data_IF_437379354847
#
_entry.id   IF_437379354847
#
_cell.length_a   1.000
_cell.length_b   1.000
_cell.length_c   1.000
_cell.angle_alpha   90.00
_cell.angle_beta   90.00
_cell.angle_gamma   90.00
#
_symmetry.space_group_name_H-M   'P 1'
#
loop_
_entity.id
_entity.type
_entity.pdbx_description
1 polymer ?
#
# COMPACT_ATOMS: atom_id res chain seq x y z
N UNK A 1 7.44 -12.43 -2.54
CA UNK A 1 6.48 -12.91 -1.59
C UNK A 1 5.06 -12.59 -2.84
N UNK A 2 4.02 -13.97 -2.50
CA UNK A 2 3.23 -13.70 -3.59
C UNK A 2 1.73 -14.14 -2.98
N UNK A 3 0.96 -13.04 -3.21
CA UNK A 3 -0.56 -12.98 -2.18
C UNK A 3 -1.02 -13.56 -3.41
N UNK A 4 -2.46 -14.90 -3.02
CA UNK A 4 -3.30 -15.19 -3.99
C UNK A 4 -4.23 -14.11 -4.80
N UNK A 5 -4.38 -13.81 -5.43
CA UNK A 5 -4.73 -12.79 -7.04
C UNK A 5 -6.28 -12.73 -6.48
N UNK A 6 -6.86 -13.43 -5.95
CA UNK A 6 -8.33 -13.02 -5.08
C UNK A 6 -8.50 -12.35 -3.98
N UNK A 7 -7.38 -12.64 -3.07
CA UNK A 7 -6.86 -11.42 -2.13
C UNK A 7 -6.31 -10.00 -2.35
N UNK A 8 -5.57 -10.06 -3.20
CA UNK A 8 -4.82 -9.48 -3.78
C UNK A 8 -6.00 -8.17 -4.73
N UNK A 9 -7.19 -8.98 -4.98
CA UNK A 9 -8.22 -8.23 -5.58
C UNK A 9 -8.85 -6.91 -4.63
N UNK A 10 -9.27 -7.48 -3.65
CA UNK A 10 -9.80 -6.73 -2.61
C UNK A 10 -9.31 -6.07 -1.49
N UNK A 11 -7.64 -5.72 -1.84
CA UNK A 11 -6.70 -5.23 -0.98
C UNK A 11 -6.89 -3.41 -1.98
N UNK A 12 -7.25 -2.81 -1.15
CA UNK A 12 -7.33 -1.41 -1.10
C UNK A 12 -6.74 -0.52 -0.19
N UNK A 13 -6.20 0.93 -0.91
CA UNK A 13 -5.64 1.63 0.03
C UNK A 13 -6.36 2.00 1.44
N UNK A 14 -5.96 1.50 2.31
CA UNK A 14 -6.64 2.37 3.73
C UNK A 14 -6.43 3.91 3.89
N UNK A 15 -5.84 4.47 3.31
CA UNK A 15 -6.19 6.28 3.09
C UNK A 15 -7.47 6.31 2.96
N UNK A 16 -8.24 7.12 3.59
CA UNK A 16 -9.73 7.45 3.24
C UNK A 16 -10.05 7.97 1.51
N UNK A 17 -9.33 8.78 1.69
CA UNK A 17 -9.27 9.83 0.17
C UNK A 17 -8.89 8.98 -0.97
N UNK A 18 -8.27 7.91 -0.97
CA UNK A 18 -7.26 7.18 -1.64
C UNK A 18 -8.07 5.97 -2.37
N UNK A 19 -8.37 5.22 -1.60
CA UNK A 19 -8.88 3.68 -1.60
C UNK A 19 -8.89 3.03 -3.04
N UNK A 20 -7.12 3.23 -3.32
CA UNK A 20 -7.10 2.53 -4.69
C UNK A 20 -6.60 1.35 -4.85
N UNK A 21 -6.59 0.47 -5.72
CA UNK A 21 -6.46 -0.95 -5.63
C UNK A 21 -4.94 -0.96 -5.05
N UNK A 22 -4.60 -1.58 -4.73
CA UNK A 22 -2.81 -2.14 -3.92
C UNK A 22 -2.30 -3.03 -5.14
N UNK A 23 -1.15 -2.84 -5.55
CA UNK A 23 -0.34 -3.67 -6.45
C UNK A 23 1.02 -4.27 -5.44
N UNK A 24 1.26 -5.56 -5.75
CA UNK A 24 2.46 -5.89 -5.59
C UNK A 24 3.50 -5.35 -5.56
N UNK A 25 4.44 -5.24 -4.65
CA UNK A 25 5.84 -4.92 -5.17
C UNK A 25 7.05 -6.05 -4.67
N UNK A 26 8.62 -5.70 -4.79
CA UNK A 26 9.40 -6.41 -4.05
C UNK A 26 9.93 -6.40 -2.40
N UNK A 27 8.45 -5.23 -1.89
CA UNK A 27 9.25 -5.38 -0.63
C UNK A 27 7.60 -5.45 -0.28
N UNK A 28 6.43 -5.26 -0.54
CA UNK A 28 5.34 -5.34 -0.01
C UNK A 28 4.17 -4.95 -0.86
N UNK A 29 3.27 -4.20 -0.56
CA UNK A 29 2.59 -3.38 -1.57
C UNK A 29 2.19 -2.23 -1.42
N UNK A 30 2.24 -1.86 -2.90
CA UNK A 30 2.31 -0.76 -3.21
C UNK A 30 0.85 0.57 -3.58
N UNK A 31 0.87 1.35 -3.32
CA UNK A 31 -0.43 2.30 -3.87
C UNK A 31 -0.01 2.79 -5.24
N UNK A 32 -0.56 2.89 -6.30
CA UNK A 32 -0.34 3.36 -7.56
C UNK A 32 -0.98 5.00 -7.42
N UNK A 33 -1.83 5.54 -6.32
CA UNK A 33 -2.77 6.82 -6.34
C UNK A 33 -1.74 7.55 -5.76
N UNK A 34 -1.32 7.14 -4.47
CA UNK A 34 -0.34 7.94 -3.44
C UNK A 34 0.85 7.21 -2.76
N UNK A 35 1.44 6.72 -3.56
CA UNK A 35 2.87 6.52 -3.64
C UNK A 35 3.31 5.67 -2.14
N UNK A 36 1.92 5.10 -1.32
CA UNK A 36 2.70 4.41 -0.58
C UNK A 36 2.80 3.10 -0.47
N UNK A 37 4.18 2.30 0.26
CA UNK A 37 4.57 1.18 0.37
C UNK A 37 4.32 0.77 1.85
N UNK A 38 3.63 -0.38 1.75
CA UNK A 38 2.73 -1.33 2.87
C UNK A 38 3.73 -2.34 3.24
N UNK A 39 4.72 -2.49 4.39
CA UNK A 39 5.12 -3.26 4.26
C UNK A 39 4.47 -4.99 4.51
N UNK A 40 4.98 -5.88 4.56
CA UNK A 40 4.50 -7.67 4.53
C UNK A 40 5.49 -7.99 5.65
N UNK A 41 4.40 -8.40 7.37
CA UNK A 41 4.86 -9.16 8.60
C UNK A 41 4.44 -10.41 8.37
N UNK A 42 5.51 -11.52 8.44
CA UNK A 42 4.88 -12.33 8.64
C UNK A 42 3.40 -13.37 7.86
N UNK A 43 3.68 -12.85 6.46
CA UNK A 43 3.00 -13.01 5.64
C UNK A 43 1.39 -12.35 5.54
N UNK A 44 1.48 -11.37 6.80
CA UNK A 44 0.33 -10.20 6.77
C UNK A 44 0.76 -8.46 6.59
N UNK A 45 0.02 -8.05 5.17
CA UNK A 45 0.04 -6.91 5.32
C UNK A 45 -0.26 -6.02 6.28
N UNK A 46 0.54 -4.74 6.58
CA UNK A 46 0.54 -3.87 7.48
C UNK A 46 -0.04 -2.75 6.81
N UNK A 47 -1.30 -2.57 6.93
CA UNK A 47 -2.19 -1.57 6.27
C UNK A 47 -2.52 -0.25 7.53
N UNK A 48 -0.89 -0.18 8.01
CA UNK A 48 -1.21 1.38 8.70
C UNK A 48 -0.73 2.29 7.77
N UNK A 49 -1.55 3.69 7.54
CA UNK A 49 -1.16 4.79 6.83
C UNK A 49 -0.07 5.48 7.40
N UNK A 50 0.06 5.57 8.75
CA UNK A 50 0.85 6.04 9.20
C UNK A 50 2.53 5.51 9.38
N UNK A 51 2.49 4.35 9.32
CA UNK A 51 3.62 3.31 9.03
C UNK A 51 4.51 3.22 7.59
N UNK A 52 3.63 3.28 6.48
CA UNK A 52 4.06 3.06 5.92
C UNK A 52 4.77 4.16 4.76
N UNK A 53 6.15 3.35 3.87
CA UNK A 53 7.27 4.04 3.59
C UNK A 53 6.64 4.92 2.31
N UNK A 54 6.71 6.41 2.66
CA UNK A 54 6.62 7.29 1.49
C UNK A 54 7.53 7.21 -0.04
N UNK A 55 7.11 6.72 -0.78
CA UNK A 55 8.04 6.51 -2.25
C UNK A 55 8.35 7.99 -2.46
N UNK A 56 9.76 9.05 -2.53
CA UNK A 56 9.94 10.16 -2.07
C UNK A 56 9.01 11.14 -3.36
N UNK A 57 8.58 10.05 -4.27
CA UNK A 57 7.72 11.06 -5.31
C UNK A 57 6.63 11.52 -5.20
N UNK A 58 5.96 11.39 -4.02
CA UNK A 58 4.94 11.58 -4.01
C UNK A 58 4.42 12.84 -2.51
N UNK A 59 5.32 13.97 -2.67
CA UNK A 59 5.03 14.76 -1.40
C UNK A 59 3.75 15.85 -1.97
N UNK A 60 2.87 15.13 -1.60
CA UNK A 60 1.66 16.30 -1.52
C UNK A 60 1.58 16.75 0.76
N UNK A 61 1.46 17.89 0.49
CA UNK A 61 1.58 18.03 1.97
C UNK A 61 0.27 18.26 2.14
N UNK A 62 -0.01 17.80 3.32
CA UNK A 62 -1.04 18.01 3.84
C UNK A 62 -1.37 19.06 5.07
N UNK A 63 -1.96 20.62 4.44
CA UNK A 63 -2.54 21.67 5.36
C UNK A 63 -3.26 21.23 5.65
#
# INVERSE_FOLDING_TARGET
MSLPPDVLAILVCPVPDCRAPLREHERGLHCPRCGRLYRMEECWPVLIPEEAEQSAASREPHA
#
